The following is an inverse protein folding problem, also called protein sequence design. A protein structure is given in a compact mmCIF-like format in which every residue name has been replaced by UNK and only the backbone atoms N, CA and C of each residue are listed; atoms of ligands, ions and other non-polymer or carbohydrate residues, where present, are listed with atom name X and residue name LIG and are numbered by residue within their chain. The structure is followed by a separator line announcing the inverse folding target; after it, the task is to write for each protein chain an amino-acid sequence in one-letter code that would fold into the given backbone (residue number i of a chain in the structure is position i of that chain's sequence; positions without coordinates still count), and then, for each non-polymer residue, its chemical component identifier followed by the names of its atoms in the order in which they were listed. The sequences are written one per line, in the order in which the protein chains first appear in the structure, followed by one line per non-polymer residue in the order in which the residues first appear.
data_IF_390077044330
#
_entry.id   IF_390077044330
#
_cell.length_a   1.000
_cell.length_b   1.000
_cell.length_c   1.000
_cell.angle_alpha   90.00
_cell.angle_beta   90.00
_cell.angle_gamma   90.00
#
_symmetry.space_group_name_H-M   'P 1'
#
loop_
_entity.id
_entity.type
_entity.pdbx_description
1 polymer ?
#
# COMPACT_ATOMS: atom_id res chain seq x y z
N UNK A 1 2.87 10.60 -17.89
CA UNK A 1 2.14 9.44 -17.36
C UNK A 1 2.37 9.25 -15.75
N UNK A 2 2.18 8.93 -14.25
CA UNK A 2 3.04 8.31 -12.79
C UNK A 2 2.36 7.19 -13.25
N UNK A 3 3.34 6.34 -12.48
CA UNK A 3 3.17 5.22 -11.69
C UNK A 3 4.00 4.91 -10.36
N UNK A 4 3.11 4.72 -9.59
CA UNK A 4 3.09 4.78 -7.82
C UNK A 4 3.38 3.42 -7.52
N UNK A 5 4.57 3.27 -7.41
CA UNK A 5 5.14 2.09 -6.32
C UNK A 5 5.06 1.84 -5.14
N UNK A 6 3.87 1.05 -4.12
CA UNK A 6 4.16 1.08 -2.82
C UNK A 6 5.12 -0.33 -2.42
N UNK A 7 5.87 -0.06 -1.70
CA UNK A 7 7.06 -0.70 -0.91
C UNK A 7 6.32 -1.99 0.42
N UNK A 8 6.74 -2.68 0.25
CA UNK A 8 6.45 -3.69 1.00
C UNK A 8 6.98 -3.49 3.19
N UNK A 9 6.70 -4.66 3.67
CA UNK A 9 7.62 -4.46 5.59
C UNK A 9 8.34 -4.24 5.55
N UNK A 10 9.14 -3.53 6.00
CA UNK A 10 10.67 -2.87 6.69
C UNK A 10 11.01 -2.51 5.05
N UNK A 11 10.56 -1.70 3.95
CA UNK A 11 11.31 -1.96 2.97
C UNK A 11 11.49 0.06 3.48
N UNK A 12 12.27 0.82 2.65
CA UNK A 12 12.28 2.25 2.40
C UNK A 12 12.31 2.20 0.90
N UNK A 13 12.31 3.82 0.12
CA UNK A 13 12.67 4.15 -0.97
C UNK A 13 13.38 3.38 -1.71
N UNK A 14 14.63 2.83 -1.22
CA UNK A 14 15.91 2.45 -1.94
C UNK A 14 15.73 1.13 -2.35
N UNK A 15 15.04 -0.05 -1.55
CA UNK A 15 14.62 -1.20 -2.31
C UNK A 15 14.21 -1.48 -3.62
N UNK A 16 13.20 -0.51 -4.10
CA UNK A 16 12.89 -0.81 -5.38
C UNK A 16 13.45 -0.53 -6.37
N UNK A 17 13.93 0.98 -5.71
CA UNK A 17 14.95 1.99 -6.67
C UNK A 17 16.02 1.14 -7.06
N UNK A 18 16.70 0.10 -6.14
CA UNK A 18 18.16 -0.10 -6.26
C UNK A 18 17.75 -2.06 -6.85
N UNK A 19 16.51 -2.20 -6.78
CA UNK A 19 16.55 -4.45 -7.12
C UNK A 19 15.58 -4.30 -7.87
N UNK A 20 14.65 -3.18 -7.98
CA UNK A 20 12.89 -3.31 -8.79
C UNK A 20 13.20 -3.11 -10.39
N UNK A 21 14.61 -3.18 -10.75
CA UNK A 21 14.66 -3.30 -12.64
C UNK A 21 13.63 -2.66 -13.18
N UNK A 22 12.76 -1.47 -12.53
CA UNK A 22 11.88 -0.73 -13.55
C UNK A 22 12.62 -0.05 -14.32
N UNK A 23 13.04 0.53 -14.35
CA UNK A 23 14.03 1.74 -15.34
C UNK A 23 14.27 1.39 -16.70
N UNK A 24 14.58 0.12 -17.18
CA UNK A 24 14.44 0.03 -18.53
C UNK A 24 13.22 0.15 -19.25
N UNK A 25 12.03 -0.35 -18.58
CA UNK A 25 10.61 -0.53 -19.00
C UNK A 25 10.29 1.27 -18.86
N UNK A 26 10.44 1.55 -17.76
CA UNK A 26 10.20 3.24 -17.73
C UNK A 26 10.31 4.15 -18.40
N UNK A 27 11.96 3.98 -19.24
CA UNK A 27 12.20 4.78 -19.83
C UNK A 27 11.61 4.32 -21.30
N UNK A 28 11.44 3.26 -21.57
CA UNK A 28 11.03 2.52 -23.25
C UNK A 28 9.47 3.14 -23.30
N UNK A 29 8.54 3.37 -21.97
CA UNK A 29 7.36 3.71 -21.71
C UNK A 29 6.70 5.37 -21.57
N UNK A 30 8.23 6.20 -21.66
CA UNK A 30 7.85 7.42 -21.06
C UNK A 30 7.59 7.47 -19.46
N UNK A 31 7.01 6.54 -18.40
CA UNK A 31 6.00 6.83 -17.53
C UNK A 31 7.08 7.28 -16.42
N UNK A 32 6.88 8.11 -15.24
CA UNK A 32 7.86 8.93 -14.50
C UNK A 32 6.99 8.03 -12.92
N UNK A 33 7.87 7.15 -12.43
CA UNK A 33 8.28 5.99 -11.47
C UNK A 33 8.72 6.84 -9.57
N UNK A 34 7.00 6.44 -9.27
CA UNK A 34 7.49 7.35 -7.46
C UNK A 34 7.34 6.18 -6.24
N UNK A 35 8.39 6.33 -6.15
CA UNK A 35 8.84 5.26 -4.63
C UNK A 35 8.80 5.95 -3.59
N UNK A 36 7.53 6.04 -2.35
CA UNK A 36 7.41 6.54 -1.44
C UNK A 36 8.13 5.60 -0.50
N UNK A 37 8.49 6.37 0.82
CA UNK A 37 8.78 5.58 1.93
C UNK A 37 7.80 5.12 2.88
N UNK A 38 7.62 3.86 3.47
CA UNK A 38 6.55 2.85 4.04
C UNK A 38 6.00 3.00 5.38
N UNK A 39 6.75 4.34 6.08
CA UNK A 39 6.23 4.81 7.30
C UNK A 39 6.54 6.46 7.54
N UNK A 40 6.25 7.33 8.29
CA UNK A 40 6.88 8.35 9.27
C UNK A 40 8.19 7.69 9.23
N UNK A 41 9.01 8.99 9.45
CA UNK A 41 10.67 8.68 9.91
C UNK A 41 10.51 9.81 10.85
N UNK A 42 11.57 9.48 12.06
CA UNK A 42 11.97 10.44 12.79
C UNK A 42 12.09 10.11 14.53
N UNK A 43 13.09 11.19 14.98
CA UNK A 43 12.85 11.25 16.21
C UNK A 43 11.39 11.19 17.26
N UNK A 44 11.69 10.74 17.68
CA UNK A 44 9.58 10.57 18.45
C UNK A 44 8.40 10.08 17.90
N UNK A 45 9.10 9.80 16.90
CA UNK A 45 7.73 9.18 15.40
C UNK A 45 7.97 7.51 16.59
N UNK A 46 6.61 7.41 17.07
CA UNK A 46 6.39 6.28 17.75
C UNK A 46 6.28 4.96 16.73
N UNK A 47 7.22 3.77 17.46
CA UNK A 47 7.51 2.82 16.71
C UNK A 47 6.82 1.28 17.76
N UNK A 48 6.90 0.16 17.11
CA UNK A 48 6.20 -1.13 17.74
C UNK A 48 7.05 -1.36 19.07
N UNK A 49 6.52 -1.30 20.32
CA UNK A 49 6.68 -1.35 21.47
C UNK A 49 8.13 -2.57 22.13
N UNK A 50 7.36 -3.31 21.45
CA UNK A 50 8.29 -4.67 21.43
C UNK A 50 9.24 -5.08 20.50
N UNK A 51 9.40 -4.10 19.44
CA UNK A 51 10.36 -4.24 18.35
C UNK A 51 10.10 -5.15 17.62
N UNK A 52 8.96 -5.07 16.75
CA UNK A 52 8.85 -6.04 15.99
C UNK A 52 8.83 -5.44 14.70
N UNK A 53 9.10 -6.30 13.61
CA UNK A 53 9.17 -5.29 12.11
C UNK A 53 7.88 -5.21 11.29
N UNK A 54 6.72 -6.20 12.00
CA UNK A 54 5.29 -5.94 11.23
C UNK A 54 4.87 -4.88 12.13
N UNK A 55 5.27 -3.91 12.24
CA UNK A 55 3.95 -2.93 12.99
C UNK A 55 4.96 -1.51 13.00
N UNK A 56 4.55 -0.18 13.59
CA UNK A 56 5.56 0.54 13.42
C UNK A 56 6.10 0.87 12.29
N UNK A 57 7.92 1.69 12.49
CA UNK A 57 8.46 1.52 11.36
C UNK A 57 9.06 0.90 10.23
N UNK A 58 8.27 1.25 9.41
CA UNK A 58 8.80 0.45 8.08
C UNK A 58 7.17 -0.46 7.43
N UNK A 59 6.41 -0.50 8.54
CA UNK A 59 5.27 -0.84 8.64
C UNK A 59 3.45 0.08 8.30
N UNK A 60 3.53 1.19 7.76
CA UNK A 60 2.70 1.67 7.96
C UNK A 60 1.40 1.48 7.66
N UNK A 61 1.04 0.25 6.62
CA UNK A 61 0.17 -0.09 6.71
C UNK A 61 -0.87 0.74 5.41
N UNK A 62 -0.45 1.63 5.01
CA UNK A 62 -1.01 2.31 3.68
C UNK A 62 -2.63 2.67 4.45
N UNK A 63 -2.36 3.08 5.85
CA UNK A 63 -3.87 3.79 6.24
C UNK A 63 -3.50 5.03 6.88
N UNK A 64 -4.68 5.97 7.88
CA UNK A 64 -4.53 6.75 8.41
C UNK A 64 -5.19 6.16 10.28
N UNK A 65 -3.97 5.83 11.29
CA UNK A 65 -4.37 5.76 12.40
C UNK A 65 -5.38 6.71 13.16
N UNK A 66 -6.01 5.93 13.85
CA UNK A 66 -6.79 6.93 14.82
C UNK A 66 -5.84 6.74 16.07
N UNK A 67 -5.70 5.67 16.44
CA UNK A 67 -5.20 5.08 17.10
C UNK A 67 -3.95 5.64 18.44
N UNK A 68 -3.86 6.59 19.54
CA UNK A 68 -2.81 6.73 20.45
C UNK A 68 -1.41 6.02 20.44
N UNK A 69 -0.59 6.57 20.36
CA UNK A 69 -0.10 7.15 19.99
C UNK A 69 0.72 7.90 18.67
N UNK A 70 -0.14 7.07 17.30
CA UNK A 70 0.04 6.61 16.00
C UNK A 70 -0.51 7.85 15.29
N UNK A 71 -1.74 7.88 15.84
CA UNK A 71 -2.18 8.76 15.43
C UNK A 71 -1.90 10.35 14.62
N UNK A 72 -0.77 10.74 15.79
CA UNK A 72 0.10 11.69 14.97
C UNK A 72 0.49 12.13 14.35
N UNK A 73 1.20 10.45 13.59
CA UNK A 73 2.29 10.71 12.40
C UNK A 73 1.95 9.50 11.14
N UNK A 74 1.30 8.55 11.28
CA UNK A 74 1.18 7.63 10.63
C UNK A 74 -0.38 7.96 9.54
N UNK A 75 -0.27 8.28 8.93
CA UNK A 75 -1.21 9.50 8.03
C UNK A 75 -0.54 8.72 6.62
N UNK A 76 -0.61 7.32 6.50
CA UNK A 76 -0.18 7.39 4.96
C UNK A 76 -0.64 6.96 4.42
N UNK A 77 -2.26 6.82 4.22
CA UNK A 77 -3.20 6.91 3.50
C UNK A 77 -3.00 8.40 2.97
N UNK A 78 -3.71 9.31 3.53
CA UNK A 78 -4.06 10.70 3.30
C UNK A 78 -2.29 11.09 2.66
N UNK A 79 -1.14 10.45 3.33
CA UNK A 79 0.24 10.56 2.31
C UNK A 79 0.34 10.25 0.83
N UNK A 80 -0.44 9.51 0.62
CA UNK A 80 -0.33 8.40 -0.58
C UNK A 80 -1.37 9.31 -1.35
N UNK A 81 -2.32 9.31 -0.99
CA UNK A 81 -3.24 9.81 -1.93
C UNK A 81 -3.86 11.01 -1.83
N UNK A 82 -2.91 12.36 -1.08
CA UNK A 82 -2.99 13.75 -1.36
C UNK A 82 -1.82 14.09 -1.03
N UNK A 83 -0.98 14.21 -0.22
CA UNK A 83 0.07 15.34 -0.17
C UNK A 83 1.34 14.48 -1.38
N UNK A 84 1.57 13.82 -0.71
CA UNK A 84 2.70 13.32 -2.09
C UNK A 84 2.14 13.11 -3.28
N UNK A 85 0.98 13.18 -4.25
CA UNK A 85 0.74 13.60 -5.46
C UNK A 85 0.04 15.33 -5.50
N UNK A 86 0.18 15.29 -4.87
CA UNK A 86 -0.09 17.31 -5.28
C UNK A 86 1.77 17.65 -4.98
N UNK A 87 2.20 17.45 -4.22
CA UNK A 87 3.91 17.73 -4.20
C UNK A 87 4.21 17.07 -5.59
N UNK A 88 4.32 16.14 -6.04
CA UNK A 88 4.80 15.96 -7.60
C UNK A 88 4.42 16.63 -8.23
N UNK A 89 3.05 16.67 -8.61
CA UNK A 89 2.25 17.49 -9.67
C UNK A 89 2.92 19.04 -9.76
N UNK A 90 2.98 19.54 -8.54
CA UNK A 90 3.86 20.81 -8.38
C UNK A 90 5.35 20.87 -8.91
N UNK A 91 6.16 19.91 -8.47
CA UNK A 91 7.60 20.27 -8.88
C UNK A 91 8.15 19.25 -10.08
N UNK A 92 6.98 18.33 -10.78
CA UNK A 92 7.75 17.41 -11.74
C UNK A 92 6.81 17.77 -12.96
N UNK A 93 7.21 17.39 -14.11
CA UNK A 93 6.62 17.24 -15.22
C UNK A 93 5.11 16.00 -15.18
N UNK A 94 5.10 15.80 -13.88
CA UNK A 94 3.96 14.52 -13.98
C UNK A 94 2.25 15.22 -14.62
N UNK A 95 2.31 13.80 -15.48
CA UNK A 95 1.08 14.08 -16.25
C UNK A 95 -0.47 13.53 -15.15
N UNK A 96 -0.65 14.27 -14.12
CA UNK A 96 -1.88 14.18 -12.86
C UNK A 96 -3.13 13.17 -13.41
N UNK A 97 -3.39 13.22 -14.89
CA UNK A 97 -4.42 13.14 -15.45
C UNK A 97 -4.57 11.69 -15.53
N UNK A 98 -3.16 11.10 -15.80
CA UNK A 98 -2.92 9.80 -16.06
C UNK A 98 -2.10 8.89 -15.35
N UNK A 99 -2.69 8.29 -13.93
CA UNK A 99 -1.98 7.89 -13.03
C UNK A 99 -2.08 5.90 -13.03
N UNK A 100 -1.27 5.46 -12.42
CA UNK A 100 -1.24 3.94 -12.04
C UNK A 100 -0.82 4.04 -10.73
N UNK A 101 -1.15 2.66 -9.90
CA UNK A 101 -0.72 2.37 -8.95
C UNK A 101 -0.20 0.95 -8.76
N UNK A 102 1.14 0.43 -8.00
CA UNK A 102 1.66 -0.87 -7.70
C UNK A 102 1.97 -0.96 -6.86
N UNK A 103 2.39 -1.88 -6.32
CA UNK A 103 3.02 -2.71 -5.09
C UNK A 103 3.59 -4.02 -4.75
N UNK A 104 4.33 -4.34 -3.66
CA UNK A 104 4.81 -5.26 -3.10
C UNK A 104 4.00 -5.54 -1.81
N UNK A 105 3.47 -6.99 -1.69
CA UNK A 105 3.07 -7.38 -0.15
C UNK A 105 2.36 -5.97 0.61
N UNK A 106 2.62 -5.70 1.65
CA UNK A 106 2.04 -4.79 2.31
C UNK A 106 1.90 -3.68 1.35
N UNK A 107 3.06 -2.95 0.60
CA UNK A 107 2.60 -2.26 -0.52
C UNK A 107 1.58 -2.55 -1.69
N UNK A 108 1.40 -4.03 -1.84
CA UNK A 108 0.28 -4.47 -2.88
C UNK A 108 -0.89 -4.38 -2.11
N UNK A 109 -1.12 -4.35 -0.98
CA UNK A 109 -2.04 -4.42 -0.02
C UNK A 109 -2.86 -2.97 0.10
N UNK A 110 -1.78 -1.98 0.27
CA UNK A 110 -2.02 -0.22 -0.10
C UNK A 110 -2.42 0.22 -1.82
N UNK A 111 -1.68 -0.82 -2.60
CA UNK A 111 -1.83 -0.04 -4.19
C UNK A 111 -3.78 -0.58 -4.56
N UNK A 112 -4.24 -1.63 -3.63
CA UNK A 112 -5.06 -2.30 -4.28
C UNK A 112 -6.57 -1.72 -3.77
N UNK A 113 -5.95 -1.35 -1.88
CA UNK A 113 -7.28 -0.31 -1.64
C UNK A 113 -7.33 0.88 -1.64
N UNK A 114 -6.07 1.52 -2.12
CA UNK A 114 -6.15 3.33 -2.46
C UNK A 114 -7.14 3.16 -3.92
N UNK A 115 -6.66 2.31 -4.47
CA UNK A 115 -7.15 2.57 -6.21
C UNK A 115 -9.19 1.99 -5.71
N UNK A 116 -9.25 1.25 -5.25
CA UNK A 116 -10.86 0.71 -5.11
C UNK A 116 -11.63 1.72 -4.26
N UNK A 117 -10.63 2.57 -3.36
CA UNK A 117 -11.67 3.24 -2.52
C UNK A 117 -11.73 4.82 -3.58
N UNK A 118 -10.75 5.39 -4.90
CA UNK A 118 -10.25 6.18 -5.92
C UNK A 118 -10.93 6.07 -7.35
N UNK A 119 -11.76 5.45 -7.01
CA UNK A 119 -12.63 5.02 -8.20
C UNK A 119 -12.24 5.69 -9.89
N UNK A 120 -11.81 5.73 -10.73
CA UNK A 120 -11.29 6.77 -11.79
C UNK A 120 -10.21 7.36 -11.48
N UNK A 121 -9.47 7.53 -10.52
CA UNK A 121 -7.93 7.93 -10.38
C UNK A 121 -7.40 7.37 -11.21
N UNK A 122 -6.93 5.78 -10.55
CA UNK A 122 -6.04 5.18 -11.59
C UNK A 122 -6.25 4.26 -12.64
N UNK A 123 -5.78 4.40 -13.66
CA UNK A 123 -5.91 3.64 -14.95
C UNK A 123 -5.67 2.38 -15.12
N UNK A 124 -4.72 1.76 -14.26
CA UNK A 124 -4.49 -0.17 -14.33
C UNK A 124 -4.07 0.33 -12.39
N UNK A 125 -4.19 -1.15 -12.11
CA UNK A 125 -4.11 -1.20 -11.03
C UNK A 125 -2.91 -2.82 -10.95
N UNK A 126 -1.76 -2.46 -9.97
CA UNK A 126 -1.08 -4.05 -10.25
C UNK A 126 -0.46 -4.57 -8.64
N UNK A 127 -0.27 -5.55 -8.03
CA UNK A 127 0.67 -5.62 -7.20
C UNK A 127 1.06 -7.22 -7.18
N UNK A 128 2.12 -7.67 -6.65
CA UNK A 128 3.38 -8.52 -6.28
C UNK A 128 3.00 -8.75 -5.12
N UNK A 129 2.70 -10.07 -5.24
CA UNK A 129 2.58 -11.35 -3.70
C UNK A 129 1.80 -9.92 -2.29
N UNK A 130 0.32 -9.30 -3.06
CA UNK A 130 -0.21 -9.02 -1.90
C UNK A 130 -0.73 -9.16 -0.42
N UNK A 131 -0.97 -8.72 0.22
CA UNK A 131 -2.12 -8.94 1.24
C UNK A 131 -3.84 -8.22 0.90
N UNK A 132 -4.33 -9.43 0.55
CA UNK A 132 -5.37 -8.86 0.10
C UNK A 132 -6.58 -8.85 1.18
N UNK A 133 -6.68 -9.49 2.48
CA UNK A 133 -7.43 -9.89 3.65
C UNK A 133 -7.02 -9.39 4.43
N UNK A 134 -6.06 -8.06 4.66
CA UNK A 134 -5.65 -8.17 6.11
C UNK A 134 -6.93 -8.32 7.40
N UNK A 135 -8.07 -7.84 7.36
CA UNK A 135 -8.50 -8.33 8.34
C UNK A 135 -8.58 -10.00 8.85
N UNK A 136 -8.45 -10.96 7.94
CA UNK A 136 -8.30 -12.16 8.36
C UNK A 136 -7.39 -12.80 8.66
N UNK A 137 -5.73 -11.98 8.77
CA UNK A 137 -4.35 -12.83 8.72
C UNK A 137 -3.83 -11.74 9.66
N UNK A 138 -2.85 -12.52 10.40
CA UNK A 138 -2.24 -12.04 11.47
C UNK A 138 -1.41 -10.59 11.12
N UNK A 139 -0.53 -10.11 10.51
CA UNK A 139 -0.09 -8.92 10.06
C UNK A 139 -0.96 -8.01 10.14
N UNK A 140 -1.89 -8.26 9.41
CA UNK A 140 -3.02 -6.88 8.95
C UNK A 140 -3.87 -6.86 10.46
N UNK A 141 -4.39 -8.15 10.75
CA UNK A 141 -5.59 -7.73 12.29
C UNK A 141 -4.24 -7.42 13.47
N UNK A 142 -3.03 -7.72 13.68
CA UNK A 142 -2.09 -6.27 14.57
C UNK A 142 -2.29 -5.03 14.32
N UNK A 143 -2.00 -5.12 12.98
CA UNK A 143 -1.73 -3.38 12.29
C UNK A 143 -3.31 -2.87 12.31
N UNK A 144 -4.28 -3.56 12.16
CA UNK A 144 -5.44 -2.60 12.10
C UNK A 144 -6.21 -2.17 13.88
N UNK A 145 -5.97 -3.13 14.46
CA UNK A 145 -5.93 -2.99 15.80
C UNK A 145 -5.27 -2.36 16.57
N UNK A 146 -3.96 -2.03 16.41
CA UNK A 146 -2.62 -1.34 16.94
C UNK A 146 -3.19 0.48 16.59
N UNK A 147 -3.98 0.50 15.19
CA UNK A 147 -3.86 1.52 14.56
C UNK A 147 -4.97 2.09 14.49
N UNK A 148 -6.07 1.46 14.15
CA UNK A 148 -7.38 1.72 13.95
C UNK A 148 -8.14 1.68 15.39
N UNK A 149 -7.75 0.55 16.64
CA UNK A 149 -8.18 -0.25 17.54
C UNK A 149 -9.39 -1.01 17.17
N UNK A 150 -10.04 -1.52 17.91
CA UNK A 150 -10.96 -3.12 17.76
C UNK A 150 -12.14 -2.16 17.57
N UNK A 151 -12.03 -1.97 16.24
CA UNK A 151 -14.03 -1.59 15.85
C UNK A 151 -13.44 -2.10 14.25
N UNK A 152 -14.00 -3.33 14.30
CA UNK A 152 -14.14 -4.15 12.64
C UNK A 152 -14.32 -3.32 11.64
N UNK A 153 -15.98 -2.82 11.63
CA UNK A 153 -16.59 -2.14 10.76
C UNK A 153 -15.48 -1.00 9.92
N UNK A 154 -14.54 -0.53 10.81
CA UNK A 154 -13.68 0.66 10.49
C UNK A 154 -12.59 0.14 9.71
N UNK A 155 -11.88 -1.21 10.06
CA UNK A 155 -11.03 -2.06 8.67
C UNK A 155 -11.36 -2.46 7.43
N UNK A 156 -12.95 -2.37 6.84
CA UNK A 156 -13.36 -2.76 5.84
C UNK A 156 -13.09 -1.93 5.03
N UNK A 157 -13.02 -0.39 5.27
CA UNK A 157 -12.42 0.66 4.29
C UNK A 157 -11.13 0.31 4.21
N UNK A 158 -10.16 -0.42 4.58
CA UNK A 158 -8.72 -0.87 4.65
C UNK A 158 -8.45 -2.44 4.23
N UNK A 159 -9.15 -3.18 3.57
CA UNK A 159 -9.34 -4.39 3.15
C UNK A 159 -9.93 -4.78 1.55
N UNK A 160 -9.19 -5.20 0.78
CA UNK A 160 -9.28 -5.41 -0.81
C UNK A 160 -10.63 -6.15 -1.07
N UNK A 161 -10.54 -7.47 -0.40
CA UNK A 161 -11.80 -8.38 -0.73
C UNK A 161 -12.61 -7.86 0.22
N UNK A 162 -13.12 -6.92 1.18
CA UNK A 162 -13.85 -5.93 1.74
C UNK A 162 -14.84 -5.01 0.97
N UNK A 163 -13.64 -4.29 0.14
CA UNK A 163 -13.81 -3.47 -0.71
C UNK A 163 -15.28 -3.80 -1.46
N UNK A 164 -14.03 -5.08 -2.93
CA UNK A 164 -14.89 -5.46 -3.69
C UNK A 164 -16.25 -5.84 -3.00
N UNK A 165 -16.69 -6.58 -2.16
CA UNK A 165 -17.70 -7.28 -1.73
C UNK A 165 -18.74 -6.04 -1.59
N UNK A 166 -17.95 -5.10 -1.23
CA UNK A 166 -19.19 -3.84 -0.65
C UNK A 166 -19.51 -3.01 -2.51
N UNK A 167 -18.91 -3.72 -3.65
CA UNK A 167 -19.12 -3.13 -4.61
C UNK A 167 -17.70 -2.07 -5.35
N UNK A 168 -16.57 -2.13 -4.72
CA UNK A 168 -15.84 -1.20 -5.21
C UNK A 168 -15.03 -2.10 -6.85
N UNK A 169 -14.45 -1.46 -7.77
CA UNK A 169 -13.99 -1.96 -8.86
C UNK A 169 -13.06 -1.24 -9.84
N UNK A 170 -12.40 -1.48 -9.96
CA UNK A 170 -11.04 -0.82 -10.68
C UNK A 170 -10.94 -1.35 -12.23
N UNK A 171 -10.49 -0.75 -13.59
CA UNK A 171 -11.12 -0.81 -14.43
C UNK A 171 -10.22 -1.96 -15.23
N UNK A 172 -8.78 -2.15 -14.29
CA UNK A 172 -7.83 -3.36 -14.81
C UNK A 172 -6.95 -3.65 -13.90
N UNK A 173 -6.95 -4.91 -13.28
CA UNK A 173 -6.45 -5.19 -12.23
C UNK A 173 -5.75 -6.48 -12.65
N UNK A 174 -4.08 -6.69 -12.10
CA UNK A 174 -3.39 -7.58 -12.37
C UNK A 174 -2.60 -8.00 -11.34
N UNK A 175 -2.61 -9.16 -10.58
CA UNK A 175 -1.86 -9.78 -9.68
C UNK A 175 -0.66 -11.09 -9.65
N UNK A 176 0.25 -10.43 -9.52
CA UNK A 176 0.78 -11.44 -9.66
C UNK A 176 1.34 -12.32 -8.15
N UNK A 177 1.72 -13.84 -7.97
CA UNK A 177 1.67 -14.52 -6.98
C UNK A 177 2.88 -15.48 -6.89
N UNK A 178 3.96 -15.71 -6.31
CA UNK A 178 5.02 -16.49 -6.98
C UNK A 178 4.33 -17.98 -5.55
N UNK A 179 4.43 -19.24 -6.00
CA UNK A 179 3.22 -20.87 -5.63
C UNK A 179 4.44 -21.08 -4.63
N UNK A 180 5.55 -20.46 -4.59
CA UNK A 180 6.44 -20.75 -3.12
C UNK A 180 6.71 -19.84 -1.99
N UNK A 181 5.81 -18.95 -2.22
CA UNK A 181 6.06 -17.84 -1.38
C UNK A 181 5.52 -18.38 -0.07
N UNK A 182 6.71 -18.16 1.67
CA UNK A 182 6.24 -18.54 2.76
C UNK A 182 5.15 -18.29 3.43
N UNK A 183 5.04 -16.85 2.81
CA UNK A 183 3.71 -15.94 3.31
C UNK A 183 2.26 -16.13 2.74
N UNK A 184 2.16 -17.01 1.41
CA UNK A 184 1.41 -17.32 1.07
C UNK A 184 0.16 -17.19 1.81
N UNK A 185 -0.37 -18.69 1.79
CA UNK A 185 -1.34 -19.01 2.95
C UNK A 185 -1.70 -18.40 3.88
N UNK A 186 -0.69 -17.74 4.49
CA UNK A 186 -0.96 -17.02 6.13
C UNK A 186 -1.27 -15.94 6.37
N UNK A 187 -0.71 -15.10 5.41
CA UNK A 187 -0.59 -13.61 5.14
C UNK A 187 -1.18 -12.54 3.94
N UNK A 188 -0.86 -13.11 3.14
CA UNK A 188 -1.24 -12.86 1.53
C UNK A 188 -2.42 -13.34 1.29
N UNK A 189 -3.01 -14.68 1.00
CA UNK A 189 -4.17 -14.90 0.65
C UNK A 189 -4.20 -14.64 -0.79
N UNK A 190 -3.80 -14.66 -1.76
CA UNK A 190 -4.60 -14.05 -3.43
C UNK A 190 -5.46 -14.94 -3.56
N UNK A 191 -5.86 -15.91 -3.34
CA UNK A 191 -7.37 -16.85 -3.52
C UNK A 191 -8.03 -15.93 -3.57
N UNK A 192 -8.08 -15.38 -2.72
CA UNK A 192 -9.72 -14.59 -1.93
C UNK A 192 -9.66 -13.53 -2.94
N UNK A 193 -9.34 -13.24 -3.98
CA UNK A 193 -9.37 -12.13 -4.96
C UNK A 193 -9.46 -13.20 -6.31
N UNK A 194 -9.94 -14.04 -6.36
CA UNK A 194 -10.37 -15.08 -7.52
C UNK A 194 -11.71 -15.64 -7.43
N UNK A 195 -12.23 -16.09 -6.03
CA UNK A 195 -13.39 -16.32 -5.76
C UNK A 195 -15.04 -15.14 -5.91
#
# INVERSE_FOLDING_TARGET
PVVWYLSGLTCTQANVTEKGEFRTACAEHGLIFVAPDTSPRGEGVPDDPDGAYDFGLGAGFYLDATEPPFDRHYRMKSYVEDELPDLIGAHFPADMSRQSIMGHSMGGHGALTISLRNPGRFRATSAFAPIVAPIQVPWGQKALAGYLGDVPAAWDAYDACALIEAGARVPELLVDQGTADGFLDQQLRPRLLDD
#
